data_IF_617589294438
#
_entry.id   IF_617589294438
#
_cell.length_a   1.000
_cell.length_b   1.000
_cell.length_c   1.000
_cell.angle_alpha   90.00
_cell.angle_beta   90.00
_cell.angle_gamma   90.00
#
_symmetry.space_group_name_H-M   'P 1'
#
loop_
_entity.id
_entity.type
_entity.pdbx_description
1 polymer ?
#
# COMPACT_ATOMS: atom_id res chain seq x y z
N UNK A 1 -8.39 0.52 -7.77
CA UNK A 1 -8.62 0.05 -6.36
C UNK A 1 -9.32 1.19 -6.05
N UNK A 2 -8.85 2.72 -6.32
CA UNK A 2 -9.91 3.81 -5.89
C UNK A 2 -11.41 4.03 -5.68
N UNK A 3 -11.56 3.04 -7.41
CA UNK A 3 -13.44 3.75 -7.75
C UNK A 3 -13.72 2.37 -7.23
N UNK A 4 -13.17 1.03 -6.83
CA UNK A 4 -13.97 -0.33 -6.10
C UNK A 4 -14.04 0.36 -4.47
N UNK A 5 -12.92 1.06 -4.31
CA UNK A 5 -13.51 1.02 -2.18
C UNK A 5 -14.57 2.15 -2.11
N UNK A 6 -14.36 3.06 -2.85
CA UNK A 6 -15.36 3.98 -3.56
C UNK A 6 -16.83 3.83 -3.60
N UNK A 7 -16.82 2.95 -4.13
CA UNK A 7 -17.92 2.01 -5.12
C UNK A 7 -18.38 1.22 -3.52
N UNK A 8 -18.31 0.22 -3.03
CA UNK A 8 -18.29 -0.69 -1.66
C UNK A 8 -18.66 0.53 -0.49
N UNK A 9 -18.10 0.86 -0.38
CA UNK A 9 -18.25 2.55 0.99
C UNK A 9 -19.72 3.29 0.35
N UNK A 10 -20.00 3.57 -0.83
CA UNK A 10 -21.45 3.68 -1.67
C UNK A 10 -22.66 2.58 -1.42
N UNK A 11 -22.13 1.89 -1.77
CA UNK A 11 -23.17 0.45 -2.15
C UNK A 11 -23.44 -0.42 -0.06
N UNK A 12 -22.74 0.00 0.58
CA UNK A 12 -23.05 -0.86 1.81
C UNK A 12 -23.34 0.39 2.72
N UNK A 13 -23.25 1.85 2.37
CA UNK A 13 -23.16 2.68 3.12
C UNK A 13 -22.41 3.00 4.57
N UNK A 14 -21.30 2.72 3.95
CA UNK A 14 -20.32 2.52 5.51
C UNK A 14 -19.77 4.09 5.69
N UNK A 15 -19.73 4.46 7.30
CA UNK A 15 -19.73 5.94 7.54
C UNK A 15 -18.19 5.95 8.18
N UNK A 16 -18.39 7.26 7.22
CA UNK A 16 -17.17 7.82 7.40
C UNK A 16 -16.49 8.25 7.95
N UNK A 17 -16.72 8.11 9.42
CA UNK A 17 -16.59 8.69 10.92
C UNK A 17 -16.49 10.32 10.93
N UNK A 18 -16.14 10.95 11.81
CA UNK A 18 -16.14 12.44 12.02
C UNK A 18 -14.71 12.72 11.06
N UNK A 19 -15.26 13.98 10.64
CA UNK A 19 -14.23 14.35 9.95
C UNK A 19 -13.20 15.28 10.94
N UNK A 20 -11.61 15.11 10.34
CA UNK A 20 -10.26 15.52 11.05
C UNK A 20 -11.09 17.07 11.02
N UNK A 21 -10.71 17.78 12.33
CA UNK A 21 -10.86 19.40 12.55
C UNK A 21 -9.26 19.62 13.12
N UNK A 22 -8.58 20.78 12.43
CA UNK A 22 -7.80 21.07 13.26
C UNK A 22 -6.39 20.82 12.52
N UNK A 23 -5.13 20.67 12.76
CA UNK A 23 -3.94 19.79 12.08
C UNK A 23 -3.87 18.27 12.63
N UNK A 24 -3.91 17.61 11.49
CA UNK A 24 -4.29 15.83 11.59
C UNK A 24 -2.87 15.84 11.97
N UNK A 25 -1.57 16.49 11.78
CA UNK A 25 -0.66 15.62 12.25
C UNK A 25 -0.08 16.00 13.99
N UNK A 26 -0.83 17.04 14.53
CA UNK A 26 -0.42 17.63 15.73
C UNK A 26 -1.87 17.55 16.62
N UNK A 27 -3.33 16.75 16.21
CA UNK A 27 -4.05 16.72 16.77
C UNK A 27 -4.68 15.55 15.81
N UNK A 28 -4.33 14.22 15.49
CA UNK A 28 -5.42 13.28 15.15
C UNK A 28 -6.42 12.87 15.76
N UNK A 29 -7.47 12.74 15.03
CA UNK A 29 -8.53 12.45 15.58
C UNK A 29 -9.04 10.69 15.47
N UNK A 30 -8.29 9.88 14.88
CA UNK A 30 -7.93 8.75 14.95
C UNK A 30 -6.64 8.06 14.80
N UNK A 31 -6.40 6.99 15.54
CA UNK A 31 -5.11 6.51 15.14
C UNK A 31 -4.94 5.64 14.05
N UNK A 32 -5.84 5.54 13.57
CA UNK A 32 -5.77 4.15 12.04
C UNK A 32 -4.99 5.20 10.71
N UNK A 33 -3.36 4.71 10.48
CA UNK A 33 -3.06 5.31 9.95
C UNK A 33 -2.34 4.66 8.45
N UNK A 34 -2.03 5.12 7.56
CA UNK A 34 -1.30 3.87 6.65
C UNK A 34 0.10 3.18 7.07
N UNK A 35 -0.04 2.12 6.32
CA UNK A 35 1.17 1.00 6.75
C UNK A 35 2.57 2.23 6.08
N UNK A 36 3.39 1.30 7.23
CA UNK A 36 4.43 2.65 6.91
C UNK A 36 5.50 1.96 6.06
N UNK A 37 5.55 0.46 5.57
CA UNK A 37 6.48 -0.04 4.73
C UNK A 37 5.33 -0.74 3.47
N UNK A 38 6.31 -1.11 2.82
CA UNK A 38 5.77 -1.63 1.52
C UNK A 38 5.02 -3.22 1.78
N UNK A 39 5.88 -3.71 2.65
CA UNK A 39 5.57 -5.55 3.23
C UNK A 39 4.17 -5.02 3.61
N UNK A 40 4.23 -4.39 4.99
CA UNK A 40 2.90 -3.79 5.67
C UNK A 40 2.06 -3.74 4.79
N UNK A 41 1.57 -2.72 4.11
CA UNK A 41 0.86 -2.50 2.98
C UNK A 41 0.18 -3.81 1.98
N UNK A 42 1.15 -4.56 1.06
CA UNK A 42 0.93 -5.53 0.67
C UNK A 42 0.56 -6.96 1.55
N UNK A 43 0.77 -7.03 2.76
CA UNK A 43 0.29 -7.23 3.85
C UNK A 43 -1.30 -6.71 4.13
N UNK A 44 -1.72 -6.14 4.13
CA UNK A 44 -2.72 -4.98 4.18
C UNK A 44 -3.79 -5.43 3.00
N UNK A 45 -3.32 -5.49 2.23
CA UNK A 45 -3.99 -5.38 0.79
C UNK A 45 -4.41 -6.94 0.61
N UNK A 46 -3.53 -8.18 0.61
CA UNK A 46 -3.76 -9.33 0.80
C UNK A 46 -5.18 -9.86 1.56
N UNK A 47 -4.81 -9.21 2.80
CA UNK A 47 -5.84 -9.66 4.39
C UNK A 47 -6.95 -8.82 3.79
N UNK A 48 -7.76 -7.94 2.85
CA UNK A 48 -8.93 -7.24 2.69
C UNK A 48 -9.45 -8.27 1.62
N UNK A 49 -9.97 -8.97 1.93
CA UNK A 49 -10.69 -10.09 1.16
C UNK A 49 -11.92 -9.28 0.23
N UNK A 50 -12.46 -8.44 0.78
CA UNK A 50 -13.62 -7.47 0.12
C UNK A 50 -13.13 -6.71 -1.36
N UNK A 51 -11.58 -6.12 -1.12
CA UNK A 51 -11.31 -5.06 -2.10
C UNK A 51 -10.68 -6.27 -2.89
N UNK A 52 -10.20 -7.24 -2.48
CA UNK A 52 -9.52 -7.97 -3.71
C UNK A 52 -10.48 -8.74 -3.85
N UNK A 53 -11.68 -9.45 -4.20
CA UNK A 53 -13.29 -9.73 -4.77
C UNK A 53 -13.03 -8.67 -5.91
N UNK A 54 -13.20 -7.36 -5.30
CA UNK A 54 -13.66 -6.17 -5.67
C UNK A 54 -12.78 -5.75 -7.49
N UNK A 55 -11.28 -6.45 -6.94
CA UNK A 55 -10.00 -6.09 -7.95
C UNK A 55 -10.32 -7.11 -8.82
N UNK A 56 -10.42 -8.27 -8.65
CA UNK A 56 -10.62 -9.33 -9.57
C UNK A 56 -9.60 -10.57 -9.52
N UNK A 57 -10.02 -11.75 -8.55
CA UNK A 57 -8.66 -12.48 -9.09
C UNK A 57 -7.43 -12.51 -9.61
N UNK A 58 -7.18 -12.31 -10.94
CA UNK A 58 -6.25 -12.55 -11.79
C UNK A 58 -5.39 -11.01 -11.28
N UNK A 59 -6.10 -10.17 -11.29
CA UNK A 59 -5.16 -8.92 -11.08
C UNK A 59 -4.50 -9.17 -10.03
N UNK A 60 -5.63 -9.56 -8.65
CA UNK A 60 -5.13 -9.08 -7.56
C UNK A 60 -3.90 -10.01 -6.98
N UNK A 61 -4.33 -11.14 -7.81
CA UNK A 61 -2.77 -12.46 -7.61
C UNK A 61 -1.72 -11.86 -8.70
N UNK A 62 -1.67 -11.50 -9.87
CA UNK A 62 -0.90 -11.08 -10.99
C UNK A 62 0.69 -9.61 -9.95
N UNK A 63 -0.45 -8.88 -9.26
CA UNK A 63 -0.68 -7.79 -8.55
C UNK A 63 0.44 -7.98 -7.28
N UNK A 64 -0.07 -9.20 -6.14
CA UNK A 64 0.56 -9.82 -5.02
C UNK A 64 1.82 -10.61 -5.71
N UNK A 65 1.83 -11.09 -6.45
CA UNK A 65 3.25 -11.88 -7.25
C UNK A 65 4.41 -11.34 -6.88
N UNK A 66 3.99 -9.71 -7.74
CA UNK A 66 5.32 -8.87 -8.36
C UNK A 66 5.36 -8.46 -7.68
N UNK A 67 4.54 -7.72 -6.65
CA UNK A 67 5.06 -7.13 -5.38
C UNK A 67 5.91 -8.14 -4.07
N UNK A 68 5.22 -9.24 -3.60
CA UNK A 68 6.09 -9.71 -3.03
C UNK A 68 7.14 -10.58 -3.28
N UNK A 69 7.57 -10.41 -4.64
CA UNK A 69 9.05 -10.79 -5.18
C UNK A 69 9.76 -9.64 -4.94
N UNK A 70 9.08 -8.47 -5.57
CA UNK A 70 10.08 -7.20 -5.46
C UNK A 70 10.80 -7.00 -4.52
N UNK A 71 9.84 -7.33 -3.18
CA UNK A 71 10.31 -7.05 -1.33
C UNK A 71 11.26 -8.34 -1.31
N UNK A 72 11.55 -9.75 -1.61
CA UNK A 72 11.97 -10.54 -1.12
C UNK A 72 13.44 -10.48 -2.28
N UNK A 73 13.44 -9.55 -3.46
CA UNK A 73 14.59 -8.71 -4.30
C UNK A 73 15.71 -7.77 -3.42
N UNK A 74 14.34 -6.96 -2.68
CA UNK A 74 15.24 -5.60 -1.74
C UNK A 74 15.49 -6.34 -0.78
N UNK A 75 14.79 -7.68 -0.14
CA UNK A 75 15.38 -7.73 1.26
C UNK A 75 16.48 -8.69 0.79
N UNK A 76 17.01 -9.12 0.01
CA UNK A 76 18.52 -10.28 0.22
C UNK A 76 19.24 -9.06 -0.39
N UNK A 77 19.46 -8.09 -0.88
CA UNK A 77 20.01 -7.05 -0.84
C UNK A 77 20.95 -6.56 0.43
N UNK A 78 20.30 -6.44 1.93
CA UNK A 78 20.41 -6.17 3.19
C UNK A 78 20.32 -4.67 3.05
N UNK A 79 19.96 -4.03 2.72
CA UNK A 79 20.32 -2.53 2.15
C UNK A 79 18.83 -2.13 3.34
N UNK A 80 19.49 -0.66 4.19
CA UNK A 80 18.44 -0.19 4.92
C UNK A 80 17.88 0.83 4.15
N UNK A 81 16.59 1.26 4.15
CA UNK A 81 15.81 2.37 3.34
C UNK A 81 16.28 3.94 4.49
N UNK A 82 16.48 4.46 3.22
CA UNK A 82 16.93 5.59 3.51
C UNK A 82 16.06 6.92 2.69
N UNK A 83 15.71 8.15 3.26
CA UNK A 83 14.89 9.53 2.67
C UNK A 83 16.15 10.25 2.08
N UNK A 84 17.86 10.00 2.43
CA UNK A 84 18.71 10.43 2.06
C UNK A 84 19.67 9.76 0.54
N UNK A 85 19.60 8.89 0.79
CA UNK A 85 20.78 8.32 -0.15
C UNK A 85 19.43 6.89 -1.37
N UNK A 86 20.12 6.99 -2.58
CA UNK A 86 19.04 6.00 -3.14
C UNK A 86 20.01 5.07 -3.86
N UNK A 87 19.94 3.48 -3.42
CA UNK A 87 20.93 2.62 -2.88
C UNK A 87 21.23 2.22 -4.25
N UNK A 88 22.07 1.55 -4.98
CA UNK A 88 22.44 0.69 -5.93
C UNK A 88 21.96 0.05 -6.63
N UNK A 89 21.19 -0.83 -5.93
CA UNK A 89 20.22 -1.58 -6.16
C UNK A 89 19.05 -0.84 -6.77
N UNK A 90 18.33 0.06 -6.18
CA UNK A 90 17.50 0.85 -6.90
C UNK A 90 17.91 1.23 -8.15
N UNK A 91 19.08 2.20 -8.36
CA UNK A 91 19.03 2.57 -9.53
C UNK A 91 19.55 1.83 -10.57
N UNK A 92 19.79 0.13 -10.13
CA UNK A 92 20.10 -0.33 -11.81
C UNK A 92 18.39 -1.60 -11.73
N UNK A 93 18.25 -1.77 -10.67
CA UNK A 93 16.32 -2.37 -10.56
C UNK A 93 15.85 -0.98 -11.46
N UNK A 94 15.53 0.37 -10.85
CA UNK A 94 14.34 0.88 -11.94
C UNK A 94 14.88 2.02 -12.42
N UNK A 95 15.86 2.69 -12.97
CA UNK A 95 16.76 3.12 -13.78
C UNK A 95 16.56 2.79 -14.81
N UNK A 96 16.61 1.65 -16.04
CA UNK A 96 16.73 1.14 -16.98
C UNK A 96 15.55 1.40 -17.70
N UNK A 97 14.26 1.38 -17.18
CA UNK A 97 12.65 1.91 -17.31
C UNK A 97 12.25 3.19 -17.62
N UNK A 98 13.38 4.28 -17.37
CA UNK A 98 12.91 5.44 -17.75
C UNK A 98 14.15 6.21 -18.28
#
# INVERSE_FOLDING_TARGET
MMLNAALLGVVDGLDCGEPQAGDGDAEPNTDRHTPHTLADAVAAYEADAVLCEAMGADLTRAYLTLRKDELARWEATGNEWSVEEITAWELNEYLPYY
#
